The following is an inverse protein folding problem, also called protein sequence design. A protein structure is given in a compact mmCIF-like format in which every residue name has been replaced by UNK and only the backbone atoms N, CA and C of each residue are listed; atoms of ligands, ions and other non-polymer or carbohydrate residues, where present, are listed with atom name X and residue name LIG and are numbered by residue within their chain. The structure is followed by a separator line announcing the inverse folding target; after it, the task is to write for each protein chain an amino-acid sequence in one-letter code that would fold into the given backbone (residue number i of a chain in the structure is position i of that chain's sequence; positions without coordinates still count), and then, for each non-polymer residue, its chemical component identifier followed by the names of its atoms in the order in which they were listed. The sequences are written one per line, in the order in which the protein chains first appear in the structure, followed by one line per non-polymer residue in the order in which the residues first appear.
data_IF_681267670755
#
_entry.id   IF_681267670755
#
_cell.length_a   1.000
_cell.length_b   1.000
_cell.length_c   1.000
_cell.angle_alpha   90.00
_cell.angle_beta   90.00
_cell.angle_gamma   90.00
#
_symmetry.space_group_name_H-M   'P 1'
#
loop_
_entity.id
_entity.type
_entity.pdbx_description
1 polymer ?
#
# COMPACT_ATOMS: atom_id res chain seq x y z
N UNK A 1 12.66 7.84 0.86
CA UNK A 1 11.24 8.55 1.32
C UNK A 1 10.87 7.01 2.79
N UNK A 2 11.05 5.86 2.24
CA UNK A 2 10.96 4.76 3.46
C UNK A 2 12.01 4.68 4.75
N UNK A 3 13.24 4.96 4.77
CA UNK A 3 14.03 5.30 5.98
C UNK A 3 13.90 6.19 6.63
N UNK A 4 13.03 7.00 5.95
CA UNK A 4 12.78 8.15 6.62
C UNK A 4 11.44 8.23 8.03
N UNK A 5 10.70 7.29 6.94
CA UNK A 5 8.98 6.49 7.71
C UNK A 5 9.97 5.35 8.93
N UNK A 6 10.92 4.59 8.84
CA UNK A 6 11.26 3.87 9.74
C UNK A 6 11.81 4.71 11.01
N UNK A 7 12.62 5.62 10.34
CA UNK A 7 13.70 6.34 11.86
C UNK A 7 12.91 7.06 11.93
N UNK A 8 11.53 7.62 11.65
CA UNK A 8 10.83 8.59 12.73
C UNK A 8 9.17 7.26 13.40
N UNK A 9 9.08 6.53 12.90
CA UNK A 9 8.30 5.28 13.25
C UNK A 9 6.78 6.36 12.95
N UNK A 10 6.88 6.51 11.89
CA UNK A 10 5.40 6.67 11.08
C UNK A 10 5.17 5.70 10.03
N UNK A 11 3.84 5.41 9.59
CA UNK A 11 3.35 4.23 8.97
C UNK A 11 3.47 5.10 6.93
N UNK A 12 3.58 4.20 6.15
CA UNK A 12 3.81 4.77 5.24
C UNK A 12 2.25 4.85 4.56
N UNK A 13 1.81 6.26 3.85
CA UNK A 13 0.92 6.55 3.14
C UNK A 13 0.86 7.16 1.73
N UNK A 14 0.82 6.40 0.73
CA UNK A 14 1.26 7.25 -0.58
C UNK A 14 0.82 6.59 -1.91
N UNK A 15 1.00 7.02 -3.13
CA UNK A 15 0.44 6.52 -4.11
C UNK A 15 0.90 5.14 -4.74
N UNK A 16 0.04 4.29 -4.79
CA UNK A 16 1.12 2.71 -5.24
C UNK A 16 1.67 2.68 -5.87
N UNK A 17 1.92 3.85 -7.71
CA UNK A 17 2.86 3.65 -8.36
C UNK A 17 4.60 3.77 -7.90
N UNK A 18 4.21 4.22 -6.73
CA UNK A 18 5.34 4.43 -6.29
C UNK A 18 5.80 4.09 -5.12
N UNK A 19 5.52 2.80 -4.62
CA UNK A 19 5.52 1.68 -3.79
C UNK A 19 6.25 0.74 -4.63
N UNK A 20 7.59 0.47 -4.38
CA UNK A 20 7.72 -1.58 -4.61
C UNK A 20 7.58 -2.61 -3.79
N UNK A 21 7.37 -3.84 -4.04
CA UNK A 21 7.25 -4.95 -2.86
C UNK A 21 8.63 -5.35 -1.96
N UNK A 22 9.42 -4.58 -1.93
CA UNK A 22 10.89 -4.70 -1.07
C UNK A 22 10.40 -3.50 0.02
N UNK A 23 9.92 -2.39 -0.59
CA UNK A 23 9.93 -1.45 0.09
C UNK A 23 8.76 -1.59 1.18
N UNK A 24 7.67 -2.44 0.95
CA UNK A 24 6.60 -2.52 1.50
C UNK A 24 7.32 -3.77 2.69
N UNK A 25 7.63 -4.59 2.04
CA UNK A 25 8.34 -5.65 3.21
C UNK A 25 9.60 -4.85 4.28
N UNK A 26 10.36 -3.96 3.91
CA UNK A 26 11.17 -3.73 5.07
C UNK A 26 10.56 -2.61 5.86
N UNK A 27 9.32 -2.21 5.39
CA UNK A 27 8.65 -1.14 6.35
C UNK A 27 7.74 -2.04 7.51
N UNK A 28 7.33 -3.28 6.89
CA UNK A 28 6.80 -4.12 7.71
C UNK A 28 7.88 -4.78 8.80
N UNK A 29 8.65 -5.57 8.47
CA UNK A 29 10.18 -5.93 9.25
C UNK A 29 10.18 -4.36 10.48
N UNK A 30 10.03 -3.06 10.40
CA UNK A 30 10.39 -2.27 10.96
C UNK A 30 9.29 -1.94 11.93
N UNK A 31 8.14 -2.84 11.89
CA UNK A 31 6.55 -2.77 12.52
C UNK A 31 5.50 -1.59 11.73
N UNK A 32 5.74 -1.13 10.37
CA UNK A 32 5.38 0.04 9.89
C UNK A 32 4.07 -0.42 9.04
N UNK A 33 3.01 0.04 8.82
CA UNK A 33 1.99 -0.33 7.99
C UNK A 33 1.80 0.13 6.93
N UNK A 34 1.47 -0.15 5.54
CA UNK A 34 1.21 0.64 4.34
C UNK A 34 0.35 0.89 3.79
N UNK A 35 -0.44 2.13 3.43
CA UNK A 35 -1.95 2.13 3.02
C UNK A 35 -1.43 2.79 1.59
N UNK A 36 -2.01 2.41 0.54
CA UNK A 36 -2.06 3.02 -0.82
C UNK A 36 -3.43 3.47 -0.88
N UNK A 37 -2.74 4.78 -1.99
CA UNK A 37 -4.21 5.35 -2.71
C UNK A 37 -3.87 5.86 -4.18
N UNK A 38 -4.75 6.45 -5.22
CA UNK A 38 -6.35 5.91 -4.52
C UNK A 38 -6.36 4.53 -5.67
N UNK A 39 -6.91 3.56 -5.13
CA UNK A 39 -6.78 2.61 -5.89
C UNK A 39 -8.63 2.00 -6.17
N UNK A 40 -8.97 2.52 -7.68
CA UNK A 40 -10.67 2.24 -8.14
C UNK A 40 -10.48 0.76 -8.87
N UNK A 41 -9.93 -0.16 -8.60
CA UNK A 41 -9.99 -0.96 -9.53
C UNK A 41 -10.04 -2.39 -9.15
N UNK A 42 -10.66 -3.62 -9.10
CA UNK A 42 -10.55 -4.67 -8.45
C UNK A 42 -9.45 -5.48 -8.50
N UNK A 43 -9.04 -5.34 -9.76
CA UNK A 43 -7.96 -6.09 -10.30
C UNK A 43 -6.48 -5.58 -9.47
N UNK A 44 -6.16 -3.93 -9.67
CA UNK A 44 -5.25 -3.47 -9.27
C UNK A 44 -5.49 -3.85 -7.12
N UNK A 45 -6.54 -3.81 -7.10
CA UNK A 45 -6.33 -4.27 -5.56
C UNK A 45 -5.99 -5.75 -5.17
N UNK A 46 -6.40 -6.21 -6.24
CA UNK A 46 -6.07 -7.81 -5.65
C UNK A 46 -4.74 -7.74 -6.18
N UNK A 47 -3.47 -7.02 -7.13
CA UNK A 47 -2.21 -7.17 -7.25
C UNK A 47 -1.49 -6.57 -6.14
N UNK A 48 -1.96 -5.34 -5.58
CA UNK A 48 -1.28 -4.38 -4.42
C UNK A 48 -1.76 -5.62 -2.79
N UNK A 49 -2.40 -6.14 -2.92
CA UNK A 49 -2.52 -7.07 -1.80
C UNK A 49 -2.21 -8.35 -2.10
N UNK A 50 -2.06 -9.32 -2.95
CA UNK A 50 -1.61 -10.59 -3.18
C UNK A 50 -0.34 -10.57 -3.33
N UNK A 51 0.21 -9.55 -4.83
CA UNK A 51 1.38 -9.45 -5.06
C UNK A 51 2.61 -8.63 -4.66
N UNK A 52 2.26 -7.18 -4.14
CA UNK A 52 2.72 -6.36 -3.13
C UNK A 52 2.32 -6.25 -1.52
N UNK A 53 1.70 -7.03 -1.37
CA UNK A 53 1.36 -7.35 0.47
C UNK A 53 0.87 -5.90 0.74
N UNK A 54 0.66 -4.67 0.32
CA UNK A 54 0.00 -3.68 1.35
C UNK A 54 -0.80 -4.22 2.15
N UNK A 55 -0.69 -3.40 3.56
CA UNK A 55 -1.80 -3.67 4.53
C UNK A 55 -3.27 -3.52 4.38
N UNK A 56 -3.29 -1.67 3.28
CA UNK A 56 -4.03 -1.22 3.39
C UNK A 56 -4.20 -0.94 1.78
N UNK A 57 -5.65 -0.32 1.74
CA UNK A 57 -5.67 0.67 0.47
C UNK A 57 -6.90 1.56 0.92
N UNK A 58 -6.52 2.82 -0.20
CA UNK A 58 -7.56 3.56 0.06
C UNK A 58 -8.26 3.91 -1.66
N UNK A 59 -9.75 3.73 -1.27
CA UNK A 59 -10.31 3.99 -2.89
C UNK A 59 -11.57 5.07 -2.93
N UNK A 60 -11.63 5.66 -4.05
CA UNK A 60 -12.77 7.01 -3.74
C UNK A 60 -14.17 6.47 -3.98
N UNK A 61 -14.38 4.82 -3.87
CA UNK A 61 -15.81 4.27 -4.03
C UNK A 61 -15.46 2.77 -3.65
N UNK A 62 -16.45 2.15 -3.16
CA UNK A 62 -16.70 0.66 -2.86
C UNK A 62 -16.23 -0.04 -3.93
N UNK A 63 -15.33 -0.87 -3.98
CA UNK A 63 -14.44 -1.50 -4.90
C UNK A 63 -15.50 -2.97 -5.13
N UNK A 64 -16.46 -2.94 -6.58
CA UNK A 64 -17.06 -4.12 -6.76
C UNK A 64 -16.55 -4.72 -8.06
N UNK A 65 -17.09 -5.66 -8.69
CA UNK A 65 -16.63 -6.70 -9.60
C UNK A 65 -17.78 -5.93 -10.83
N UNK A 66 -18.77 -5.04 -10.40
CA UNK A 66 -20.11 -4.49 -10.97
C UNK A 66 -19.54 -3.53 -11.84
N UNK A 67 -18.80 -2.92 -11.78
CA UNK A 67 -18.20 -1.73 -12.32
C UNK A 67 -18.23 -1.75 -13.99
#
# INVERSE_FOLDING_TARGET
MIQRCIAIQIDLDSRYTLVAASDVYRLQMSGRQVNVWTVNSVEKAYDLVNNLHVDMITTEYMLNSEQ
#
